data_IF_364425580873
#
_entry.id   IF_364425580873
#
_cell.length_a   1.000
_cell.length_b   1.000
_cell.length_c   1.000
_cell.angle_alpha   90.00
_cell.angle_beta   90.00
_cell.angle_gamma   90.00
#
_symmetry.space_group_name_H-M   'P 1'
#
loop_
_entity.id
_entity.type
_entity.pdbx_description
1 polymer ?
#
# COMPACT_ATOMS: atom_id res chain seq x y z
N UNK A 1 -32.62 -9.38 -25.99
CA UNK A 1 -31.77 -9.09 -26.15
C UNK A 1 -31.20 -10.48 -26.91
N UNK A 2 -30.15 -10.20 -27.25
CA UNK A 2 -29.23 -11.46 -28.11
C UNK A 2 -28.47 -11.87 -27.23
N UNK A 3 -28.28 -13.08 -27.00
CA UNK A 3 -27.35 -13.49 -25.70
C UNK A 3 -26.42 -13.57 -26.73
N UNK A 4 -25.08 -13.09 -25.82
CA UNK A 4 -23.59 -13.25 -26.68
C UNK A 4 -23.42 -14.43 -26.09
N UNK A 5 -22.51 -15.15 -27.20
CA UNK A 5 -21.80 -16.30 -27.76
C UNK A 5 -20.39 -15.77 -27.50
N UNK A 6 -20.01 -14.38 -27.31
CA UNK A 6 -18.38 -14.10 -27.94
C UNK A 6 -18.36 -12.64 -26.76
N UNK A 7 -17.00 -12.89 -26.17
CA UNK A 7 -16.87 -11.73 -25.16
C UNK A 7 -15.29 -11.24 -25.64
N UNK A 8 -14.58 -10.23 -25.24
CA UNK A 8 -13.15 -10.07 -25.41
C UNK A 8 -12.81 -9.59 -23.98
N UNK A 9 -11.84 -9.59 -23.02
CA UNK A 9 -11.39 -9.69 -22.20
C UNK A 9 -10.10 -8.57 -22.66
N UNK A 10 -9.60 -7.54 -21.02
CA UNK A 10 -8.48 -7.25 -21.53
C UNK A 10 -7.76 -7.13 -20.25
N UNK A 11 -6.38 -7.65 -20.72
CA UNK A 11 -5.63 -8.20 -19.58
C UNK A 11 -4.33 -6.65 -20.07
N UNK A 12 -3.59 -6.34 -18.73
CA UNK A 12 -2.38 -5.21 -18.87
C UNK A 12 -1.30 -6.45 -17.95
N UNK A 13 -0.20 -6.27 -18.26
CA UNK A 13 0.70 -7.10 -17.39
C UNK A 13 0.81 -8.30 -17.36
N UNK A 14 -0.03 -8.97 -18.07
CA UNK A 14 -0.06 -10.38 -17.56
C UNK A 14 0.74 -11.04 -18.07
N UNK A 15 1.77 -12.06 -17.78
CA UNK A 15 2.93 -13.37 -17.99
C UNK A 15 1.61 -14.29 -18.63
N UNK A 16 3.26 -14.02 -20.27
CA UNK A 16 2.00 -14.83 -21.56
C UNK A 16 2.20 -16.21 -21.37
N UNK A 17 2.97 -16.78 -20.32
CA UNK A 17 2.87 -18.37 -20.11
C UNK A 17 2.04 -18.70 -19.21
N UNK A 18 0.94 -17.88 -18.34
CA UNK A 18 0.06 -17.93 -17.64
C UNK A 18 -1.30 -17.93 -18.67
N UNK A 19 -1.60 -17.66 -19.79
CA UNK A 19 -2.40 -17.83 -20.77
C UNK A 19 -2.79 -18.84 -20.95
N UNK A 20 -2.03 -19.70 -22.06
CA UNK A 20 -2.28 -21.04 -22.02
C UNK A 20 -2.92 -21.82 -20.98
N UNK A 21 -1.84 -21.80 -20.01
CA UNK A 21 -2.39 -22.34 -18.70
C UNK A 21 -4.13 -22.36 -18.17
N UNK A 22 -4.24 -20.83 -18.47
CA UNK A 22 -5.51 -20.99 -17.94
C UNK A 22 -6.66 -20.76 -18.71
N UNK A 23 -6.63 -21.09 -20.01
CA UNK A 23 -7.41 -21.46 -21.03
C UNK A 23 -7.25 -22.96 -21.30
N UNK A 24 -6.54 -23.75 -20.79
CA UNK A 24 -6.24 -24.94 -20.42
C UNK A 24 -7.40 -25.66 -19.61
N UNK A 25 -7.51 -24.31 -18.38
CA UNK A 25 -8.67 -25.30 -17.51
C UNK A 25 -10.04 -24.68 -17.66
N UNK A 26 -10.45 -24.32 -19.06
CA UNK A 26 -11.87 -24.97 -19.01
C UNK A 26 -11.83 -26.27 -19.18
N UNK A 27 -13.93 -26.15 -18.87
CA UNK A 27 -14.43 -27.72 -18.73
C UNK A 27 -14.90 -27.90 -19.70
N UNK A 28 -15.17 -29.21 -20.61
CA UNK A 28 -15.47 -29.33 -21.83
C UNK A 28 -16.86 -29.38 -21.88
N UNK A 29 -17.32 -29.03 -20.73
CA UNK A 29 -19.26 -28.98 -20.89
C UNK A 29 -19.32 -27.21 -21.00
N UNK A 30 -17.76 -26.56 -21.18
CA UNK A 30 -18.35 -25.16 -21.71
C UNK A 30 -18.07 -25.00 -22.89
N UNK A 31 -18.13 -25.87 -23.44
CA UNK A 31 -17.61 -25.93 -25.09
C UNK A 31 -17.23 -24.24 -25.48
N UNK A 32 -16.40 -23.94 -24.48
CA UNK A 32 -15.66 -22.81 -24.85
C UNK A 32 -14.28 -22.97 -25.09
N UNK A 33 -14.06 -21.87 -26.06
CA UNK A 33 -12.65 -22.06 -26.86
C UNK A 33 -12.00 -20.09 -26.42
N UNK A 34 -10.91 -19.73 -26.80
CA UNK A 34 -10.21 -18.56 -26.38
C UNK A 34 -8.73 -18.38 -26.81
N UNK A 35 -8.52 -17.33 -27.50
CA UNK A 35 -7.65 -17.05 -28.41
C UNK A 35 -7.32 -15.84 -27.80
N UNK A 36 -5.40 -15.22 -28.22
CA UNK A 36 -5.74 -14.26 -27.05
C UNK A 36 -4.29 -13.78 -28.87
N UNK A 37 -4.16 -12.36 -28.71
CA UNK A 37 -2.93 -11.57 -28.96
C UNK A 37 -2.53 -10.50 -28.26
N UNK A 38 -1.26 -10.40 -28.07
CA UNK A 38 -0.64 -9.37 -27.81
C UNK A 38 0.48 -8.37 -28.21
N UNK A 39 0.39 -7.06 -27.62
CA UNK A 39 0.80 -5.90 -28.56
C UNK A 39 1.59 -5.33 -27.10
N UNK A 40 3.08 -5.38 -27.08
CA UNK A 40 3.69 -5.43 -25.89
C UNK A 40 3.38 -5.58 -24.38
N UNK A 41 2.92 -5.45 -23.65
CA UNK A 41 2.27 -5.47 -22.26
C UNK A 41 0.49 -5.62 -22.40
N UNK A 42 -0.07 -5.27 -23.17
CA UNK A 42 -1.51 -5.15 -23.74
C UNK A 42 -1.65 -6.47 -24.02
N UNK A 43 -2.51 -7.94 -23.87
CA UNK A 43 -3.60 -8.87 -24.63
C UNK A 43 -4.71 -8.31 -24.08
N UNK A 44 -5.30 -8.87 -25.76
CA UNK A 44 -6.80 -8.84 -25.87
C UNK A 44 -6.76 -10.63 -25.68
N UNK A 45 -7.68 -10.61 -25.13
CA UNK A 45 -8.55 -12.18 -24.99
C UNK A 45 -10.03 -12.37 -25.53
N UNK A 46 -9.82 -13.14 -26.59
CA UNK A 46 -11.56 -13.32 -27.56
C UNK A 46 -12.11 -14.55 -26.54
N UNK A 47 -13.18 -14.97 -25.72
CA UNK A 47 -13.36 -15.37 -25.28
C UNK A 47 -14.75 -16.16 -26.84
N UNK A 48 -14.66 -17.26 -27.18
CA UNK A 48 -16.16 -17.93 -27.57
C UNK A 48 -16.78 -18.90 -26.95
N UNK A 49 -18.06 -19.24 -26.48
CA UNK A 49 -18.71 -20.46 -26.47
C UNK A 49 -20.00 -21.08 -27.29
N UNK A 50 -20.34 -22.04 -27.43
CA UNK A 50 -21.39 -22.43 -27.91
C UNK A 50 -22.59 -21.82 -26.75
N UNK A 51 -22.42 -21.67 -26.11
CA UNK A 51 -23.52 -21.24 -24.82
C UNK A 51 -23.40 -19.95 -24.24
N UNK A 52 -24.31 -18.98 -23.73
CA UNK A 52 -24.46 -18.42 -22.83
C UNK A 52 -23.89 -18.07 -21.66
N UNK A 53 -24.20 -19.08 -21.08
CA UNK A 53 -23.73 -20.19 -19.83
C UNK A 53 -22.37 -20.32 -19.99
N UNK A 54 -22.13 -21.42 -20.71
CA UNK A 54 -20.42 -21.36 -21.34
C UNK A 54 -19.80 -20.54 -21.04
N UNK A 55 -20.39 -19.55 -22.10
CA UNK A 55 -19.06 -18.08 -22.22
C UNK A 55 -19.27 -17.40 -20.72
N UNK A 56 -20.48 -17.17 -20.00
CA UNK A 56 -20.46 -16.92 -18.77
C UNK A 56 -19.01 -17.42 -17.80
N UNK A 57 -19.32 -18.86 -17.49
CA UNK A 57 -18.79 -19.40 -16.70
C UNK A 57 -17.07 -19.39 -17.21
N UNK A 58 -16.58 -19.23 -18.65
CA UNK A 58 -15.56 -19.64 -19.44
C UNK A 58 -14.64 -17.81 -18.72
N UNK A 59 -14.84 -16.88 -19.00
CA UNK A 59 -14.93 -15.17 -18.54
C UNK A 59 -14.71 -15.41 -17.36
N UNK A 60 -15.44 -15.84 -16.37
CA UNK A 60 -15.86 -15.54 -15.00
C UNK A 60 -14.30 -16.69 -14.50
N UNK A 61 -13.85 -17.65 -14.69
CA UNK A 61 -12.71 -18.43 -14.54
C UNK A 61 -11.23 -17.97 -15.22
N UNK A 62 -11.69 -17.36 -16.40
CA UNK A 62 -10.54 -16.24 -16.66
C UNK A 62 -10.23 -15.02 -15.77
N UNK A 63 -11.00 -14.10 -15.49
CA UNK A 63 -11.55 -13.29 -14.52
C UNK A 63 -10.77 -13.58 -13.22
N UNK A 64 -10.84 -14.95 -12.47
CA UNK A 64 -10.21 -14.95 -11.12
C UNK A 64 -8.80 -15.85 -11.56
N UNK A 65 -8.43 -16.40 -12.53
CA UNK A 65 -7.43 -16.59 -12.64
C UNK A 65 -6.40 -15.49 -13.13
N UNK A 66 -6.90 -14.20 -13.66
CA UNK A 66 -5.93 -13.68 -14.03
C UNK A 66 -5.93 -11.97 -13.31
N UNK A 67 -7.53 -11.92 -12.45
CA UNK A 67 -7.45 -11.35 -11.27
C UNK A 67 -7.40 -9.81 -11.74
N UNK A 68 -6.61 -9.16 -11.18
CA UNK A 68 -6.09 -7.16 -10.81
C UNK A 68 -5.62 -7.35 -12.73
N UNK A 69 -4.75 -8.47 -13.26
CA UNK A 69 -4.54 -8.11 -14.70
C UNK A 69 -5.91 -7.90 -15.97
N UNK A 70 -6.71 -8.56 -15.13
CA UNK A 70 -7.69 -7.88 -16.43
C UNK A 70 -8.41 -6.43 -15.81
N UNK A 71 -8.31 -5.93 -17.07
CA UNK A 71 -8.43 -4.28 -16.51
C UNK A 71 -9.89 -3.86 -17.03
N UNK A 72 -10.46 -4.54 -18.57
CA UNK A 72 -11.65 -4.10 -19.12
C UNK A 72 -12.21 -4.94 -19.56
N UNK A 73 -13.23 -5.44 -20.74
CA UNK A 73 -13.93 -5.95 -21.48
C UNK A 73 -13.89 -5.36 -22.82
N UNK A 74 -14.00 -5.99 -23.65
CA UNK A 74 -14.85 -5.27 -25.35
C UNK A 74 -13.61 -3.93 -25.71
N UNK A 75 -14.49 -3.06 -25.67
CA UNK A 75 -13.93 -1.56 -26.25
C UNK A 75 -13.42 -0.69 -25.06
N UNK A 76 -13.09 -1.31 -24.11
CA UNK A 76 -12.91 -0.33 -22.55
C UNK A 76 -11.49 -0.20 -22.95
N UNK A 77 -10.94 0.94 -23.11
CA UNK A 77 -9.41 1.22 -23.30
C UNK A 77 -8.59 1.61 -21.52
N UNK A 78 -7.71 1.39 -21.40
CA UNK A 78 -6.57 1.15 -20.00
C UNK A 78 -6.83 2.33 -19.25
N UNK A 79 -6.65 3.60 -20.18
CA UNK A 79 -7.41 4.73 -19.65
C UNK A 79 -8.67 5.29 -18.87
N UNK A 80 -9.88 4.74 -19.58
CA UNK A 80 -11.19 4.42 -19.23
C UNK A 80 -11.17 3.77 -17.96
N UNK A 81 -10.37 2.31 -18.10
CA UNK A 81 -10.80 1.88 -16.67
C UNK A 81 -9.78 2.68 -15.69
N UNK A 82 -8.78 3.48 -15.63
CA UNK A 82 -8.47 4.25 -14.98
C UNK A 82 -8.89 5.11 -13.65
N UNK A 83 -9.53 5.74 -15.24
CA UNK A 83 -10.53 6.68 -14.51
C UNK A 83 -11.77 6.22 -13.61
N UNK A 84 -12.11 5.53 -14.44
CA UNK A 84 -13.35 4.70 -13.51
C UNK A 84 -12.87 4.35 -12.20
N UNK A 85 -11.97 3.62 -11.96
CA UNK A 85 -11.02 3.39 -11.14
C UNK A 85 -10.78 4.39 -9.85
N UNK A 86 -10.33 5.54 -10.48
CA UNK A 86 -10.16 6.65 -9.28
C UNK A 86 -11.66 6.90 -8.97
N UNK A 87 -13.23 7.41 -9.57
CA UNK A 87 -14.04 8.19 -9.95
C UNK A 87 -14.77 6.58 -8.67
N UNK A 88 -14.89 5.70 -8.83
CA UNK A 88 -15.84 4.53 -8.27
C UNK A 88 -14.93 4.34 -6.16
N UNK A 89 -13.82 4.60 -6.73
CA UNK A 89 -13.14 4.79 -5.27
C UNK A 89 -12.83 5.93 -4.20
N UNK A 90 -13.58 7.22 -5.02
CA UNK A 90 -13.51 8.87 -4.66
C UNK A 90 -12.31 9.02 -4.70
N UNK A 91 -11.27 8.75 -5.78
CA UNK A 91 -9.54 9.08 -5.14
C UNK A 91 -8.85 10.43 -6.40
N UNK A 92 -8.61 11.39 -6.13
CA UNK A 92 -7.42 12.20 -6.65
C UNK A 92 -6.20 11.96 -7.38
N UNK A 93 -5.77 11.98 -8.58
CA UNK A 93 -4.63 12.30 -9.04
C UNK A 93 -4.23 13.11 -9.20
N UNK A 94 -2.91 13.37 -9.11
CA UNK A 94 -1.73 14.54 -9.39
C UNK A 94 -0.62 14.02 -9.99
N UNK A 95 0.08 14.70 -10.78
CA UNK A 95 1.53 14.64 -11.38
C UNK A 95 2.58 15.49 -10.24
N UNK A 96 3.46 15.14 -9.91
CA UNK A 96 4.67 15.68 -9.50
C UNK A 96 5.82 16.16 -10.43
N UNK A 97 6.07 15.71 -11.57
CA UNK A 97 6.69 16.78 -12.85
C UNK A 97 5.71 16.40 -14.14
N UNK A 98 6.71 17.26 -14.67
CA UNK A 98 5.82 17.41 -16.32
C UNK A 98 6.07 16.30 -17.53
N UNK A 99 7.30 15.18 -16.59
CA UNK A 99 7.77 13.76 -17.89
C UNK A 99 6.40 13.10 -17.53
N UNK A 100 6.09 12.79 -15.77
CA UNK A 100 4.74 11.89 -15.85
C UNK A 100 2.99 12.50 -16.80
N UNK A 101 3.31 13.77 -16.07
CA UNK A 101 2.12 14.79 -17.05
C UNK A 101 1.86 15.04 -18.91
N UNK A 102 2.92 14.70 -18.84
CA UNK A 102 2.50 14.34 -20.54
C UNK A 102 2.71 12.87 -21.33
N UNK A 103 2.82 12.35 -20.15
CA UNK A 103 3.23 10.42 -20.22
C UNK A 103 1.23 10.12 -20.38
N UNK A 104 0.57 10.76 -19.11
CA UNK A 104 -1.14 10.70 -18.77
C UNK A 104 -1.88 11.55 -19.79
N UNK A 105 -1.38 13.17 -20.27
CA UNK A 105 -2.38 14.18 -20.56
C UNK A 105 -2.45 13.75 -21.54
N UNK A 106 -2.00 13.31 -22.68
CA UNK A 106 -2.38 13.02 -24.43
C UNK A 106 -3.57 11.67 -24.04
N UNK A 107 -3.73 10.90 -23.00
CA UNK A 107 -4.44 9.55 -23.03
C UNK A 107 -5.36 9.82 -22.13
N UNK A 108 -5.67 10.96 -21.23
CA UNK A 108 -6.80 11.35 -20.32
C UNK A 108 -7.54 12.29 -20.78
N UNK A 109 -6.90 13.05 -21.18
CA UNK A 109 -7.65 14.20 -22.38
C UNK A 109 -8.86 14.26 -22.58
N UNK A 110 -9.06 13.04 -23.38
CA UNK A 110 -10.37 12.46 -24.17
C UNK A 110 -10.68 11.34 -23.66
N UNK A 111 -10.41 11.20 -22.44
CA UNK A 111 -11.93 10.41 -21.51
C UNK A 111 -12.31 10.54 -20.50
N UNK A 112 -14.06 10.48 -20.65
CA UNK A 112 -15.22 11.29 -20.14
C UNK A 112 -14.83 11.33 -18.34
N UNK A 113 -14.68 12.43 -17.88
CA UNK A 113 -14.59 12.29 -16.62
C UNK A 113 -13.02 12.32 -15.83
N UNK A 114 -12.52 12.42 -16.42
CA UNK A 114 -10.65 12.42 -16.46
C UNK A 114 -10.86 14.43 -15.27
N UNK A 115 -11.49 15.24 -15.93
CA UNK A 115 -11.38 16.04 -15.16
C UNK A 115 -11.73 16.16 -13.93
N UNK A 116 -12.86 15.28 -13.29
CA UNK A 116 -13.07 15.09 -12.27
C UNK A 116 -11.81 14.40 -11.22
N UNK A 117 -11.07 13.86 -11.45
CA UNK A 117 -9.98 12.74 -10.81
C UNK A 117 -8.66 13.35 -11.16
N UNK A 118 -8.41 13.78 -12.16
CA UNK A 118 -6.72 14.61 -12.47
C UNK A 118 -6.77 15.57 -12.80
N UNK A 119 -5.97 16.67 -12.57
CA UNK A 119 -5.89 18.07 -12.48
C UNK A 119 -5.36 18.96 -13.39
N UNK A 120 -4.86 18.06 -14.81
CA UNK A 120 -3.67 18.07 -15.81
C UNK A 120 -2.78 19.12 -15.53
N UNK A 121 -2.07 19.38 -14.21
CA UNK A 121 -1.07 19.97 -14.24
C UNK A 121 -1.35 21.14 -13.48
N UNK A 122 -2.96 21.87 -13.63
CA UNK A 122 -3.17 22.76 -13.55
C UNK A 122 -3.64 23.82 -11.92
N UNK A 123 -3.09 22.41 -11.35
CA UNK A 123 -3.15 22.54 -9.76
C UNK A 123 -1.95 21.85 -9.01
N UNK A 124 -1.27 21.51 -9.50
CA UNK A 124 -0.16 20.63 -9.23
C UNK A 124 1.32 21.19 -9.92
N UNK A 125 1.87 20.44 -11.07
CA UNK A 125 3.78 20.55 -11.22
C UNK A 125 3.32 21.78 -12.52
N UNK A 126 2.55 22.53 -13.22
CA UNK A 126 2.63 22.94 -13.97
C UNK A 126 1.87 24.71 -13.73
N UNK A 127 1.23 24.55 -12.56
CA UNK A 127 0.76 25.44 -11.66
C UNK A 127 2.06 26.13 -11.23
N UNK A 128 2.32 27.92 -11.38
CA UNK A 128 3.16 29.05 -11.62
C UNK A 128 3.54 28.64 -9.89
N UNK A 129 2.38 28.43 -8.94
CA UNK A 129 3.19 28.41 -7.26
C UNK A 129 3.27 27.15 -6.46
N UNK A 130 2.35 26.09 -7.14
CA UNK A 130 2.35 24.81 -6.50
C UNK A 130 3.75 23.85 -7.10
N UNK A 131 4.08 24.35 -8.32
CA UNK A 131 5.06 23.45 -8.95
C UNK A 131 6.48 23.74 -8.29
N UNK A 132 6.59 25.01 -8.35
CA UNK A 132 7.95 25.29 -7.28
C UNK A 132 8.00 25.02 -6.23
N UNK A 133 6.83 24.97 -5.28
CA UNK A 133 6.21 24.19 -4.22
C UNK A 133 6.69 22.70 -4.19
N UNK A 134 6.93 22.25 -4.99
CA UNK A 134 6.76 20.76 -5.12
C UNK A 134 8.15 20.57 -5.37
N UNK A 135 8.88 21.07 -6.01
CA UNK A 135 10.37 21.28 -6.51
C UNK A 135 10.73 21.26 -4.91
N UNK A 136 11.25 22.63 -4.81
CA UNK A 136 11.50 23.22 -3.15
C UNK A 136 11.84 21.55 -2.26
N UNK A 137 10.19 20.95 -2.12
CA UNK A 137 10.03 20.22 -1.35
C UNK A 137 10.77 18.82 -1.83
N UNK A 138 10.69 18.59 -2.74
CA UNK A 138 11.32 17.17 -3.48
C UNK A 138 12.45 17.64 -2.66
N UNK A 139 13.33 18.94 -3.00
CA UNK A 139 15.16 19.00 -3.16
C UNK A 139 15.23 19.22 -1.48
N UNK A 140 14.84 19.74 -0.86
CA UNK A 140 15.05 19.41 0.68
C UNK A 140 15.07 18.17 1.33
N UNK A 141 13.98 17.49 0.33
CA UNK A 141 14.26 16.07 1.21
C UNK A 141 15.39 15.43 0.72
N UNK A 142 16.15 15.46 -0.25
CA UNK A 142 17.30 15.07 -0.50
C UNK A 142 18.74 15.35 -0.24
N UNK A 143 18.89 16.60 0.37
CA UNK A 143 19.32 16.85 1.65
C UNK A 143 20.68 17.02 0.87
N UNK A 144 20.61 18.00 -0.85
CA UNK A 144 21.81 18.92 -0.75
C UNK A 144 22.68 17.54 -1.84
N UNK A 145 22.60 16.61 -2.22
CA UNK A 145 22.57 16.04 -3.83
C UNK A 145 22.66 17.28 -4.02
N UNK A 146 23.87 17.48 -4.80
CA UNK A 146 24.37 19.14 -5.57
C UNK A 146 23.29 19.34 -6.85
N UNK A 147 23.83 20.27 -7.58
CA UNK A 147 23.36 20.87 -8.91
C UNK A 147 22.00 19.59 -9.76
N UNK A 148 22.97 18.45 -9.57
CA UNK A 148 22.33 17.00 -9.90
C UNK A 148 21.93 15.73 -9.33
N UNK A 149 20.85 16.22 -8.54
CA UNK A 149 20.04 14.86 -8.01
C UNK A 149 19.92 13.27 -8.71
N UNK A 150 20.72 12.17 -8.45
CA UNK A 150 19.89 10.68 -8.96
C UNK A 150 18.29 11.50 -9.27
N UNK A 151 18.13 11.17 -10.65
CA UNK A 151 17.05 11.19 -11.29
C UNK A 151 15.35 10.37 -10.72
N UNK A 152 16.03 9.54 -10.54
CA UNK A 152 14.87 7.99 -9.61
C UNK A 152 14.60 8.73 -8.32
N UNK A 153 15.44 9.17 -7.41
CA UNK A 153 15.27 9.37 -6.54
C UNK A 153 14.66 11.17 -6.25
N UNK A 154 14.90 12.09 -7.18
CA UNK A 154 14.39 13.16 -7.67
C UNK A 154 12.90 12.74 -8.04
N UNK A 155 12.29 12.08 -8.53
CA UNK A 155 11.03 11.49 -9.08
C UNK A 155 10.25 11.08 -7.98
N UNK A 156 10.91 10.22 -7.09
CA UNK A 156 10.02 9.95 -6.12
C UNK A 156 9.86 10.74 -5.02
N UNK A 157 11.20 11.85 -4.82
CA UNK A 157 10.44 12.54 -3.62
C UNK A 157 9.58 13.71 -4.34
N UNK A 158 9.34 14.25 -6.05
CA UNK A 158 8.35 14.77 -6.33
C UNK A 158 7.33 14.19 -6.66
N UNK A 159 6.82 13.14 -6.56
CA UNK A 159 5.61 12.26 -6.10
C UNK A 159 5.03 12.60 -4.55
N UNK A 160 6.06 11.86 -4.17
CA UNK A 160 5.56 12.68 -2.69
C UNK A 160 5.20 14.00 -1.86
N UNK A 161 5.56 14.84 -2.78
CA UNK A 161 5.31 16.45 -2.63
C UNK A 161 4.61 16.56 -2.94
N UNK A 162 4.03 15.83 -4.10
CA UNK A 162 3.35 16.72 -5.19
C UNK A 162 1.62 16.14 -4.44
N UNK A 163 1.55 14.87 -3.89
CA UNK A 163 0.89 14.77 -3.05
C UNK A 163 0.36 14.87 -1.75
N UNK A 164 1.48 15.28 -1.12
CA UNK A 164 1.34 15.91 0.01
C UNK A 164 0.65 17.70 -0.09
N UNK A 165 1.37 18.01 -0.74
CA UNK A 165 0.99 19.61 -1.26
C UNK A 165 -0.08 19.88 -2.03
N UNK A 166 -0.77 19.23 -2.81
CA UNK A 166 -2.16 19.19 -3.57
C UNK A 166 -2.95 18.14 -2.53
N UNK A 167 -2.53 17.42 -1.70
CA UNK A 167 -3.88 16.36 -0.83
C UNK A 167 -4.01 15.92 -1.62
N UNK A 168 -3.86 14.99 -2.37
CA UNK A 168 -4.39 13.78 -3.45
C UNK A 168 -4.18 12.35 -2.55
N UNK A 169 -4.63 11.45 -3.22
CA UNK A 169 -4.78 10.25 -2.46
C UNK A 169 -3.50 9.78 -3.40
N UNK A 170 -3.49 9.93 -4.79
CA UNK A 170 -2.49 9.53 -5.66
C UNK A 170 -1.71 10.33 -5.97
N UNK A 171 -0.73 10.30 -5.94
CA UNK A 171 0.40 10.85 -7.39
C UNK A 171 1.52 10.18 -7.97
N UNK A 172 1.85 10.81 -9.03
CA UNK A 172 2.72 10.26 -9.89
C UNK A 172 4.13 10.84 -10.64
N UNK A 173 5.18 10.53 -10.62
CA UNK A 173 6.15 11.14 -10.66
C UNK A 173 6.86 10.12 -11.98
N UNK A 174 7.96 10.65 -13.32
CA UNK A 174 8.49 9.48 -14.06
C UNK A 174 9.96 10.48 -14.12
N UNK A 175 10.89 9.49 -13.52
CA UNK A 175 12.27 9.62 -14.25
C UNK A 175 12.64 8.99 -15.80
N UNK A 176 13.20 10.07 -16.61
CA UNK A 176 13.37 9.69 -17.94
C UNK A 176 14.61 9.31 -17.55
N UNK A 177 15.40 8.21 -18.72
CA UNK A 177 16.63 7.86 -18.99
C UNK A 177 17.12 7.57 -20.12
N UNK A 178 17.97 7.81 -20.63
CA UNK A 178 18.44 7.28 -22.56
C UNK A 178 17.51 5.82 -22.35
N UNK A 179 18.04 4.72 -21.64
CA UNK A 179 17.59 3.39 -22.18
C UNK A 179 15.72 3.03 -21.78
N UNK A 180 15.73 3.28 -20.49
CA UNK A 180 14.08 3.52 -19.95
C UNK A 180 13.52 4.55 -19.00
N UNK A 181 12.34 4.48 -18.72
CA UNK A 181 11.81 5.07 -18.25
C UNK A 181 11.59 4.46 -16.71
N UNK A 182 11.45 5.09 -15.15
CA UNK A 182 11.01 4.84 -13.87
C UNK A 182 9.96 5.38 -13.55
N UNK A 183 9.17 5.03 -13.57
CA UNK A 183 7.51 4.94 -12.99
C UNK A 183 7.91 4.79 -11.66
N UNK A 184 7.38 6.00 -10.94
CA UNK A 184 6.47 6.26 -9.47
C UNK A 184 5.26 6.79 -9.09
N UNK A 185 4.58 5.94 -8.38
CA UNK A 185 3.31 6.13 -7.99
C UNK A 185 3.09 6.28 -6.01
N UNK A 186 3.24 7.36 -5.95
CA UNK A 186 2.97 7.40 -4.39
C UNK A 186 1.77 7.61 -3.74
N UNK A 187 1.20 6.69 -2.40
CA UNK A 187 0.16 6.53 -1.90
C UNK A 187 0.40 7.00 -0.44
N UNK A 188 0.05 6.85 0.35
CA UNK A 188 -0.16 7.19 1.47
C UNK A 188 0.80 6.51 2.70
N UNK A 189 0.76 4.98 2.00
CA UNK A 189 1.10 3.65 2.36
C UNK A 189 2.80 3.58 2.50
N UNK A 190 3.13 4.49 1.22
CA UNK A 190 4.35 4.13 0.49
C UNK A 190 4.48 4.46 -1.02
N UNK A 191 5.52 4.14 -1.59
CA UNK A 191 5.66 4.30 -3.01
C UNK A 191 5.96 2.86 -4.12
N UNK A 192 5.04 3.22 -5.34
CA UNK A 192 5.25 1.72 -6.02
C UNK A 192 6.37 1.97 -6.82
N UNK A 193 7.66 1.81 -7.53
CA UNK A 193 7.92 1.99 -8.35
C UNK A 193 8.23 0.68 -9.66
N UNK A 194 8.23 1.29 -10.92
CA UNK A 194 8.45 0.06 -11.74
C UNK A 194 9.11 0.69 -13.06
N UNK A 195 10.54 0.03 -13.30
CA UNK A 195 11.36 0.44 -14.64
C UNK A 195 10.57 -0.09 -16.09
N UNK A 196 10.63 0.93 -16.91
CA UNK A 196 10.18 0.36 -18.14
C UNK A 196 10.97 0.67 -19.02
N UNK A 197 11.09 0.00 -20.34
CA UNK A 197 12.09 0.28 -21.61
C UNK A 197 11.84 1.24 -22.13
N UNK A 198 12.43 2.18 -23.27
CA UNK A 198 12.21 2.78 -23.87
C UNK A 198 11.13 2.72 -25.35
N UNK A 199 11.57 1.55 -25.45
CA UNK A 199 10.70 0.59 -26.63
C UNK A 199 9.49 0.41 -26.06
N UNK A 200 8.88 0.06 -24.83
CA UNK A 200 7.55 -0.09 -24.39
C UNK A 200 6.66 1.19 -24.04
N UNK A 201 5.62 0.96 -23.66
CA UNK A 201 4.74 2.21 -23.66
C UNK A 201 4.65 2.63 -21.99
N UNK A 202 5.61 3.41 -21.55
CA UNK A 202 5.44 3.76 -19.65
C UNK A 202 4.20 4.72 -19.37
N UNK A 203 3.75 5.21 -20.51
CA UNK A 203 2.29 6.06 -20.18
C UNK A 203 1.14 4.51 -19.99
N UNK A 204 1.06 3.81 -20.71
CA UNK A 204 -0.07 2.69 -20.71
C UNK A 204 0.77 1.84 -18.97
N UNK A 205 1.92 1.69 -18.61
CA UNK A 205 2.66 1.05 -17.29
C UNK A 205 1.93 2.20 -16.55
N UNK A 206 1.92 3.32 -16.70
CA UNK A 206 2.03 4.23 -15.24
C UNK A 206 -0.28 4.32 -15.23
N UNK A 207 -0.60 4.50 -16.00
CA UNK A 207 -2.03 3.96 -16.14
C UNK A 207 -2.78 2.71 -15.45
N UNK A 208 -1.94 1.68 -15.82
CA UNK A 208 -2.21 0.35 -14.91
C UNK A 208 -1.90 0.27 -13.46
N UNK A 209 -0.42 1.22 -13.09
CA UNK A 209 -0.22 1.18 -11.97
C UNK A 209 -1.37 2.03 -11.41
N UNK A 210 -1.84 3.49 -11.76
CA UNK A 210 -3.23 4.17 -11.12
C UNK A 210 -4.04 3.46 -10.52
N UNK A 211 -4.76 2.66 -11.87
CA UNK A 211 -5.91 1.64 -11.67
C UNK A 211 -5.75 0.87 -10.73
N UNK A 212 -4.71 0.30 -10.62
CA UNK A 212 -4.76 -0.90 -9.64
C UNK A 212 -4.55 -0.03 -8.04
N UNK A 213 -3.69 0.34 -7.84
CA UNK A 213 -3.50 1.84 -7.02
C UNK A 213 -4.77 2.29 -6.39
N UNK A 214 -5.78 2.54 -7.51
CA UNK A 214 -6.59 3.23 -6.85
C UNK A 214 -7.75 2.36 -6.39
N UNK A 215 -8.20 0.77 -7.28
CA UNK A 215 -8.90 0.09 -6.68
C UNK A 215 -8.09 -0.86 -5.14
N UNK A 216 -7.22 -0.61 -5.16
CA UNK A 216 -7.17 -1.38 -4.11
C UNK A 216 -5.81 -2.69 -4.41
N UNK A 217 -5.83 -3.14 -5.74
CA UNK A 217 -5.40 -4.17 -6.03
C UNK A 217 -4.05 -4.34 -6.48
N UNK A 218 -3.01 -5.62 -5.77
CA UNK A 218 -2.06 -5.91 -6.45
C UNK A 218 -1.31 -5.36 -7.45
N UNK A 219 -0.47 -4.87 -7.44
CA UNK A 219 0.28 -4.06 -8.71
C UNK A 219 0.83 -5.12 -9.78
N UNK A 220 1.23 -4.96 -10.93
CA UNK A 220 1.88 -6.02 -11.88
C UNK A 220 3.47 -6.54 -11.25
N UNK A 221 3.38 -8.12 -11.89
CA UNK A 221 4.72 -8.60 -11.83
C UNK A 221 6.41 -7.40 -11.79
N UNK A 222 7.44 -7.34 -11.31
CA UNK A 222 7.90 -6.24 -11.45
C UNK A 222 7.85 -4.84 -10.91
N UNK A 223 6.85 -4.78 -10.34
CA UNK A 223 6.68 -3.54 -9.78
C UNK A 223 7.39 -3.15 -8.42
N UNK A 224 8.04 -2.89 -7.88
CA UNK A 224 8.66 -2.74 -6.47
C UNK A 224 7.65 -1.89 -5.70
N UNK A 225 7.55 -2.01 -4.18
CA UNK A 225 7.26 -1.88 -3.16
C UNK A 225 8.44 -0.96 -2.03
N UNK A 226 8.28 0.63 -2.14
CA UNK A 226 8.64 1.29 -1.31
C UNK A 226 7.99 1.81 0.06
N UNK A 227 7.88 1.30 1.32
CA UNK A 227 6.79 1.64 2.87
C UNK A 227 7.90 3.17 3.03
N UNK A 228 6.21 3.65 3.23
CA UNK A 228 6.45 5.07 3.83
C UNK A 228 7.37 5.07 5.05
N UNK A 229 8.33 5.94 5.35
CA UNK A 229 8.95 5.88 6.94
C UNK A 229 10.38 5.07 6.93
N UNK A 230 10.44 4.23 5.89
CA UNK A 230 11.66 3.57 5.27
C UNK A 230 12.62 3.98 4.81
N UNK A 231 12.77 5.64 4.58
CA UNK A 231 13.51 6.43 3.89
C UNK A 231 14.58 7.69 5.42
N UNK A 232 14.84 6.63 6.18
CA UNK A 232 15.84 6.80 7.32
C UNK A 232 16.90 5.49 7.16
N UNK A 233 18.06 6.25 6.92
CA UNK A 233 19.15 5.11 6.74
C UNK A 233 18.99 3.96 5.46
N UNK A 234 19.73 4.49 4.17
CA UNK A 234 20.33 3.69 3.81
C UNK A 234 21.52 4.00 3.34
N UNK A 235 22.53 3.71 4.12
CA UNK A 235 23.74 3.97 3.69
C UNK A 235 24.40 3.96 2.48
N UNK A 236 25.16 4.20 2.31
CA UNK A 236 25.97 3.95 0.56
C UNK A 236 26.31 2.40 0.99
N UNK A 237 26.16 1.65 -0.85
CA UNK A 237 26.43 0.83 -1.22
C UNK A 237 27.68 0.31 -0.83
N UNK A 238 28.22 -0.45 0.01
CA UNK A 238 29.81 -1.06 0.14
C UNK A 238 30.42 -2.44 1.36
N UNK A 239 29.36 -3.16 1.30
CA UNK A 239 29.90 -4.25 1.98
C UNK A 239 28.99 -5.48 2.11
N UNK A 240 28.97 -6.50 1.12
CA UNK A 240 28.46 -7.53 1.13
C UNK A 240 28.93 -8.78 2.75
N UNK A 241 28.02 -9.55 2.95
CA UNK A 241 27.82 -10.27 3.90
C UNK A 241 27.13 -10.63 5.49
N UNK A 242 26.00 -11.21 5.41
CA UNK A 242 25.48 -11.72 6.47
C UNK A 242 25.13 -11.11 8.11
N UNK A 243 24.16 -10.91 8.26
CA UNK A 243 23.48 -10.73 9.54
C UNK A 243 22.26 -11.29 9.39
N UNK A 244 21.53 -12.40 10.11
CA UNK A 244 20.31 -12.73 10.23
C UNK A 244 19.34 -11.10 10.95
N UNK A 245 18.20 -11.19 10.24
CA UNK A 245 17.31 -10.32 11.18
C UNK A 245 16.87 -10.06 12.56
N UNK A 246 17.44 -9.50 13.42
CA UNK A 246 17.38 -9.69 15.10
C UNK A 246 15.88 -9.08 15.27
N UNK A 247 14.86 -9.80 16.06
CA UNK A 247 13.92 -9.23 15.96
C UNK A 247 13.62 -8.14 16.85
N UNK A 248 12.91 -6.87 16.26
CA UNK A 248 13.07 -6.09 17.14
C UNK A 248 12.00 -6.04 18.32
N UNK A 249 12.75 -5.89 19.51
CA UNK A 249 12.32 -5.91 21.00
C UNK A 249 11.41 -4.76 21.17
N UNK A 250 10.01 -4.91 21.00
CA UNK A 250 8.80 -4.19 21.12
C UNK A 250 7.67 -4.79 21.46
N UNK A 251 7.76 -6.37 22.19
CA UNK A 251 7.32 -7.48 22.74
C UNK A 251 7.10 -7.13 24.00
N UNK A 252 7.97 -7.11 24.84
CA UNK A 252 8.38 -7.28 26.29
C UNK A 252 7.57 -6.30 27.23
N UNK A 253 7.57 -5.48 26.62
CA UNK A 253 6.91 -4.31 27.92
C UNK A 253 5.46 -4.65 27.43
N UNK A 254 4.22 -4.83 26.40
CA UNK A 254 3.61 -5.21 26.08
C UNK A 254 3.06 -6.33 27.02
N UNK A 255 4.12 -7.30 26.48
CA UNK A 255 3.56 -8.62 27.86
C UNK A 255 3.80 -8.26 28.84
N UNK A 256 4.63 -7.50 29.65
CA UNK A 256 4.56 -7.19 30.91
C UNK A 256 3.38 -6.39 31.66
N UNK A 257 3.10 -5.59 30.96
CA UNK A 257 1.82 -4.68 30.77
C UNK A 257 0.54 -6.15 31.17
N UNK A 258 0.30 -6.26 29.79
CA UNK A 258 -0.70 -7.63 30.18
C UNK A 258 -0.70 -8.14 31.27
N UNK A 259 0.67 -9.12 31.34
CA UNK A 259 0.62 -10.25 32.79
C UNK A 259 0.18 -9.17 34.21
N UNK A 260 0.54 -7.56 34.68
CA UNK A 260 0.64 -6.76 35.60
C UNK A 260 -1.12 -6.27 35.66
N UNK A 261 -1.99 -6.33 34.80
CA UNK A 261 -3.19 -6.05 34.31
C UNK A 261 -4.08 -7.26 34.84
N UNK A 262 -3.10 -8.96 34.29
CA UNK A 262 -4.00 -10.16 34.81
C UNK A 262 -3.98 -10.04 36.46
N UNK A 263 -2.49 -10.21 36.56
CA UNK A 263 -2.24 -10.14 38.42
C UNK A 263 -2.91 -9.28 39.36
N UNK A 264 -3.33 -7.67 38.65
CA UNK A 264 -4.42 -7.20 39.11
C UNK A 264 -5.87 -7.74 39.27
N UNK A 265 -6.23 -8.38 38.62
CA UNK A 265 -7.78 -8.98 38.16
C UNK A 265 -7.84 -9.68 38.79
N UNK A 266 -6.79 -10.86 39.10
CA UNK A 266 -7.06 -11.71 39.88
C UNK A 266 -6.70 -11.08 41.22
N UNK A 267 -5.80 -10.54 42.00
CA UNK A 267 -5.98 -9.95 43.31
C UNK A 267 -7.69 -9.28 43.74
N UNK A 268 -8.12 -8.48 42.45
CA UNK A 268 -9.26 -8.11 42.80
C UNK A 268 -10.07 -9.25 43.32
N UNK A 269 -10.20 -10.05 42.15
CA UNK A 269 -11.03 -11.46 42.32
C UNK A 269 -11.15 -11.85 43.36
N UNK A 270 -9.87 -12.29 43.85
CA UNK A 270 -9.80 -13.14 45.45
C UNK A 270 -10.02 -12.05 46.34
N UNK A 271 -10.03 -10.56 46.18
CA UNK A 271 -10.16 -9.34 47.91
C UNK A 271 -12.09 -9.77 47.44
N UNK A 272 -12.71 -9.50 46.08
CA UNK A 272 -13.92 -9.66 45.71
C UNK A 272 -14.93 -11.23 46.67
N UNK A 273 -14.07 -12.11 46.80
CA UNK A 273 -14.61 -13.54 46.51
C UNK A 273 -14.56 -13.43 48.19
N UNK A 274 -13.50 -12.95 49.06
CA UNK A 274 -12.73 -13.24 50.19
C UNK A 274 -13.88 -12.52 50.98
N UNK A 275 -14.19 -11.52 50.57
CA UNK A 275 -15.20 -10.14 51.12
C UNK A 275 -16.86 -10.46 50.61
N UNK A 276 -17.35 -11.04 49.94
CA UNK A 276 -18.46 -11.40 49.66
C UNK A 276 -19.49 -9.93 48.51
N UNK A 277 -18.16 -9.31 48.11
CA UNK A 277 -18.71 -8.12 47.55
C UNK A 277 -18.63 -6.40 48.36
N UNK A 278 -18.19 -6.79 49.53
CA UNK A 278 -17.89 -5.18 50.23
C UNK A 278 -16.19 -5.31 50.38
N UNK A 279 -15.86 -4.73 49.37
CA UNK A 279 -14.52 -3.95 49.73
C UNK A 279 -13.91 -3.12 50.58
N UNK A 280 -15.05 -2.37 51.59
CA UNK A 280 -14.68 -1.66 52.69
C UNK A 280 -14.66 -2.34 53.66
N UNK A 281 -14.86 -3.70 53.95
CA UNK A 281 -14.30 -4.67 55.07
C UNK A 281 -13.21 -5.83 55.03
N UNK A 282 -12.04 -5.45 53.72
CA UNK A 282 -11.42 -5.46 53.75
C UNK A 282 -9.86 -6.04 54.78
N UNK A 283 -9.88 -4.74 55.68
CA UNK A 283 -9.01 -4.56 56.61
C UNK A 283 -9.24 -4.92 57.91
N UNK A 284 -10.48 -4.84 57.89
CA UNK A 284 -11.24 -5.98 59.13
C UNK A 284 -10.97 -7.10 59.03
N UNK A 285 -11.27 -7.82 58.19
CA UNK A 285 -11.15 -9.36 57.79
C UNK A 285 -9.97 -10.14 57.71
N UNK A 286 -8.62 -9.19 57.10
CA UNK A 286 -7.51 -9.37 57.18
C UNK A 286 -6.48 -9.58 59.02
N UNK A 287 -7.72 -8.47 59.57
CA UNK A 287 -7.13 -8.59 61.16
C UNK A 287 -7.63 -10.33 61.83
N UNK A 288 -9.11 -10.77 61.23
CA UNK A 288 -9.38 -12.04 61.64
C UNK A 288 -8.91 -13.23 61.74
N UNK A 289 -8.01 -12.82 60.12
CA UNK A 289 -6.63 -14.22 59.25
C UNK A 289 -5.46 -14.01 60.00
N UNK A 290 -5.43 -14.98 60.88
CA UNK A 290 -4.16 -15.11 61.76
C UNK A 290 -3.05 -14.84 61.00
N UNK A 291 -2.66 -13.74 60.67
CA UNK A 291 -1.52 -13.80 59.97
C UNK A 291 0.06 -14.14 61.34
N UNK A 292 1.14 -14.82 60.14
CA UNK A 292 2.17 -15.31 60.82
C UNK A 292 3.32 -13.82 61.68
N UNK A 293 4.04 -14.53 62.61
CA UNK A 293 4.47 -14.01 63.25
C UNK A 293 5.79 -12.75 62.83
N UNK A 294 5.77 -12.65 60.81
CA UNK A 294 6.53 -11.42 60.49
C UNK A 294 6.17 -10.28 60.59
N UNK A 295 4.63 -9.67 60.90
CA UNK A 295 4.30 -8.56 60.76
C UNK A 295 4.81 -7.84 62.43
N UNK A 296 5.40 -8.33 63.60
CA UNK A 296 5.87 -7.81 64.48
C UNK A 296 6.90 -7.43 64.72
N UNK A 297 7.63 -8.03 63.66
CA UNK A 297 9.42 -7.32 63.38
C UNK A 297 8.90 -5.87 63.01
N UNK A 298 7.94 -5.29 62.38
CA UNK A 298 7.93 -3.85 62.16
C UNK A 298 7.76 -2.63 63.20
N UNK A 299 7.63 -3.37 64.32
CA UNK A 299 6.91 -2.35 65.41
C UNK A 299 8.57 -2.38 66.32
N UNK A 300 9.19 -2.29 65.96
CA UNK A 300 10.76 -2.13 66.99
C UNK A 300 11.71 -1.09 66.66
N UNK A 301 11.65 -0.72 65.59
CA UNK A 301 12.40 0.46 65.47
C UNK A 301 11.24 1.90 65.73
N UNK A 302 11.21 2.57 66.85
CA UNK A 302 11.09 3.48 67.74
C UNK A 302 12.42 3.79 68.16
N UNK A 303 13.06 5.31 67.36
CA UNK A 303 14.57 6.02 67.56
C UNK A 303 14.57 6.29 69.03
N UNK A 304 15.23 5.98 69.85
CA UNK A 304 16.31 6.46 70.93
C UNK A 304 16.16 8.31 71.00
N UNK A 305 15.83 8.94 71.55
CA UNK A 305 16.43 10.28 71.46
C UNK A 305 17.29 10.40 72.35
N UNK A 306 18.06 11.45 71.43
CA UNK A 306 19.63 12.25 72.29
C UNK A 306 20.79 11.67 72.71
N UNK A 307 22.02 12.11 71.78
CA UNK A 307 23.22 12.16 72.34
C UNK A 307 24.11 12.90 71.23
N UNK A 308 24.64 14.49 71.63
CA UNK A 308 25.03 15.50 71.53
C UNK A 308 26.50 15.33 71.19
N UNK A 309 27.69 15.70 71.09
CA UNK A 309 28.95 16.19 71.20
C UNK A 309 29.72 15.23 70.31
N UNK A 310 30.69 15.38 69.44
CA UNK A 310 31.83 16.43 69.20
C UNK A 310 32.07 16.55 67.91
#
# INVERSE_FOLDING_TARGET
MAEETRCVLRLYGAPQGRLAAAVALFAPQWRAEAQWKSRGAETLLAVHADTPTGLKKAAQSLRSSFGADVYGAGDTSLAAAAVQALESHDRLLACGDAAAGALLESRLEKVPGAEKVYDFGTMSYADAKVGPQIEKRARAKLGGEGDKPDPVRLALARAQAARRIVGTELAVACAERESDHVLVLSTKKGCWLRTVPAADNPGLWLLDMVRRAAAGLPQAEGTGFLPAGQAKQSDPPGRSQSKDPTPKKKHPLRVLLAVLVILALAAFGVAWYLTGGDLAALPQRLKTLHLPEWVTLWQAHEPKPGARLI
#
